data_IF_041942227745
#
_entry.id   IF_041942227745
#
_cell.length_a   1.000
_cell.length_b   1.000
_cell.length_c   1.000
_cell.angle_alpha   90.00
_cell.angle_beta   90.00
_cell.angle_gamma   90.00
#
_symmetry.space_group_name_H-M   'P 1'
#
loop_
_entity.id
_entity.type
_entity.pdbx_description
1 polymer ?
#
# COMPACT_ATOMS: atom_id res chain seq x y z
N UNK A 1 43.70 11.84 -45.39
CA UNK A 1 43.84 11.14 -46.56
C UNK A 1 43.61 9.65 -46.32
N UNK A 2 42.11 8.97 -46.26
CA UNK A 2 41.00 9.62 -47.07
C UNK A 2 40.28 10.28 -46.32
N UNK A 3 39.53 10.97 -46.17
CA UNK A 3 38.71 11.76 -47.43
C UNK A 3 37.41 10.84 -47.29
N UNK A 4 36.10 11.30 -47.85
CA UNK A 4 34.76 11.51 -48.25
C UNK A 4 34.03 10.93 -47.18
N UNK A 5 32.31 11.15 -47.10
CA UNK A 5 31.68 11.88 -47.62
C UNK A 5 30.35 12.25 -46.55
N UNK A 6 29.43 12.53 -46.56
CA UNK A 6 28.90 14.30 -47.41
C UNK A 6 27.62 14.92 -46.32
N UNK A 7 26.91 15.77 -47.57
CA UNK A 7 25.84 16.11 -46.73
C UNK A 7 24.97 15.94 -45.87
N UNK A 8 24.01 16.45 -45.50
CA UNK A 8 23.60 18.11 -45.21
C UNK A 8 21.75 18.32 -44.93
N UNK A 9 21.49 19.50 -44.81
CA UNK A 9 20.02 19.69 -45.20
C UNK A 9 19.49 20.46 -43.69
N UNK A 10 19.14 21.09 -43.97
CA UNK A 10 17.85 21.95 -42.61
C UNK A 10 16.67 21.64 -43.25
N UNK A 11 15.54 21.29 -42.24
CA UNK A 11 14.15 21.17 -42.21
C UNK A 11 13.50 21.87 -40.93
N UNK A 12 12.67 22.87 -41.12
CA UNK A 12 12.20 23.70 -40.09
C UNK A 12 10.90 23.65 -40.68
N UNK A 13 9.87 23.09 -38.88
CA UNK A 13 8.57 23.24 -38.84
C UNK A 13 8.32 22.54 -37.53
N UNK A 14 7.79 22.26 -36.73
CA UNK A 14 6.08 23.21 -36.74
C UNK A 14 5.69 23.30 -35.23
N UNK A 15 5.21 24.60 -34.89
CA UNK A 15 4.55 24.51 -33.43
C UNK A 15 3.71 24.28 -33.33
N UNK A 16 3.12 22.66 -33.20
CA UNK A 16 1.62 22.06 -32.57
C UNK A 16 1.18 22.47 -31.58
N UNK A 17 0.67 23.55 -31.52
CA UNK A 17 -0.57 24.51 -30.35
C UNK A 17 -1.46 23.56 -29.81
N UNK A 18 -1.36 22.48 -28.68
CA UNK A 18 -2.30 22.17 -28.07
C UNK A 18 -3.20 22.77 -27.42
N UNK A 19 -4.12 23.44 -27.68
CA UNK A 19 -5.76 24.17 -26.56
C UNK A 19 -5.85 23.13 -25.69
N UNK A 20 -6.05 24.15 -24.76
CA UNK A 20 -6.52 23.72 -23.56
C UNK A 20 -8.19 23.45 -23.76
N UNK A 21 -9.24 22.79 -23.75
CA UNK A 21 -10.16 22.57 -23.12
C UNK A 21 -11.08 22.30 -21.87
N UNK A 22 -11.77 23.08 -21.27
CA UNK A 22 -11.98 22.73 -19.71
C UNK A 22 -13.53 22.54 -20.00
N UNK A 23 -14.16 21.28 -19.68
CA UNK A 23 -15.48 21.18 -20.29
C UNK A 23 -15.06 19.96 -19.02
N UNK A 24 -15.79 19.65 -17.91
CA UNK A 24 -17.30 19.67 -17.38
C UNK A 24 -17.68 18.00 -17.18
N UNK A 25 -17.63 17.41 -16.29
CA UNK A 25 -19.40 16.61 -16.15
C UNK A 25 -20.65 17.22 -16.22
N UNK A 26 -21.24 16.79 -16.66
CA UNK A 26 -22.80 16.96 -15.92
C UNK A 26 -22.86 14.54 -15.85
N UNK A 27 -22.79 14.26 -14.78
CA UNK A 27 -23.56 13.36 -14.55
C UNK A 27 -24.99 13.78 -14.02
N UNK A 28 -26.30 13.67 -14.77
CA UNK A 28 -27.36 14.12 -14.00
C UNK A 28 -28.77 13.38 -14.78
N UNK A 29 -28.72 12.17 -14.40
CA UNK A 29 -30.07 11.21 -14.73
C UNK A 29 -29.47 10.27 -14.10
N UNK A 30 -30.62 9.65 -13.19
CA UNK A 30 -32.30 10.10 -13.07
C UNK A 30 -32.83 10.20 -11.52
N UNK A 31 -33.46 10.93 -11.05
CA UNK A 31 -34.35 10.42 -9.94
C UNK A 31 -35.64 11.19 -10.22
N UNK A 32 -36.52 10.38 -11.14
CA UNK A 32 -37.70 11.26 -11.56
C UNK A 32 -38.84 10.71 -10.58
N UNK A 33 -39.20 11.50 -9.40
CA UNK A 33 -40.28 10.96 -8.77
C UNK A 33 -41.02 12.46 -8.20
N UNK A 34 -42.77 12.33 -8.59
CA UNK A 34 -43.75 13.40 -8.53
C UNK A 34 -43.63 14.33 -6.89
N UNK A 35 -43.92 15.41 -7.81
CA UNK A 35 -43.83 16.77 -6.63
C UNK A 35 -45.60 16.90 -6.57
N UNK A 36 -45.98 16.42 -5.40
CA UNK A 36 -47.05 17.02 -5.21
C UNK A 36 -46.89 17.96 -4.08
N UNK A 37 -48.05 19.04 -4.44
CA UNK A 37 -47.76 20.47 -4.01
C UNK A 37 -48.61 20.65 -2.89
N UNK A 38 -48.44 20.02 -1.62
CA UNK A 38 -49.64 20.44 -0.06
C UNK A 38 -48.48 19.89 0.73
N UNK A 39 -47.86 19.94 1.57
CA UNK A 39 -47.07 19.25 2.65
C UNK A 39 -45.27 20.14 2.96
N UNK A 40 -45.72 20.64 4.27
CA UNK A 40 -44.54 21.59 4.89
C UNK A 40 -43.77 20.63 5.28
N UNK A 41 -42.69 19.51 4.54
CA UNK A 41 -41.64 18.92 5.10
C UNK A 41 -40.02 18.87 4.62
N UNK A 42 -39.53 19.82 5.38
CA UNK A 42 -38.63 19.94 5.00
C UNK A 42 -37.32 18.58 5.19
N UNK A 43 -37.45 17.88 4.29
CA UNK A 43 -36.60 16.80 3.87
C UNK A 43 -34.82 17.09 3.64
N UNK A 44 -34.22 17.40 4.63
CA UNK A 44 -32.93 17.10 4.73
C UNK A 44 -32.78 15.73 4.34
N UNK A 45 -32.46 15.93 2.88
CA UNK A 45 -31.34 14.68 2.22
C UNK A 45 -29.80 15.43 2.59
N UNK A 46 -29.61 14.58 4.03
CA UNK A 46 -28.45 14.54 4.03
C UNK A 46 -27.88 13.96 3.33
N UNK A 47 -26.87 14.79 2.80
CA UNK A 47 -26.07 14.12 1.44
C UNK A 47 -25.05 13.08 2.40
N UNK A 48 -24.57 11.74 2.10
CA UNK A 48 -23.93 10.87 2.84
C UNK A 48 -22.69 11.92 3.21
N UNK A 49 -22.15 11.71 4.50
CA UNK A 49 -21.02 12.58 4.91
C UNK A 49 -19.90 11.72 4.18
N UNK A 50 -19.22 12.03 3.69
CA UNK A 50 -18.26 11.48 2.85
C UNK A 50 -17.45 10.76 4.39
N UNK A 51 -16.85 9.21 4.11
CA UNK A 51 -16.03 9.24 5.65
C UNK A 51 -14.86 9.45 5.45
N UNK A 52 -14.75 10.04 6.98
CA UNK A 52 -13.84 11.09 7.02
C UNK A 52 -12.59 9.81 7.19
N UNK A 53 -11.67 10.56 5.99
CA UNK A 53 -10.73 10.09 5.33
C UNK A 53 -9.49 9.19 6.31
N UNK A 54 -9.23 7.98 5.97
CA UNK A 54 -8.68 7.51 6.86
C UNK A 54 -7.11 7.10 6.29
N UNK A 55 -5.99 6.93 6.95
CA UNK A 55 -4.47 7.06 6.47
C UNK A 55 -4.18 5.52 6.24
N UNK A 56 -3.03 5.33 5.54
CA UNK A 56 -2.27 4.13 5.79
C UNK A 56 -0.65 4.32 6.37
N UNK A 57 -0.39 4.42 7.61
CA UNK A 57 1.08 4.62 8.30
C UNK A 57 1.66 4.41 8.55
N UNK A 58 3.47 4.06 8.47
CA UNK A 58 4.55 3.57 8.89
C UNK A 58 4.72 3.24 9.79
N UNK A 59 4.43 2.09 10.66
CA UNK A 59 5.33 2.26 11.92
C UNK A 59 6.99 2.22 12.13
N UNK A 60 7.22 2.94 13.37
CA UNK A 60 8.64 3.07 13.57
C UNK A 60 8.66 3.29 14.83
N UNK A 61 9.55 1.96 15.46
CA UNK A 61 10.04 2.10 16.76
C UNK A 61 10.46 3.18 17.48
N UNK A 62 10.30 3.68 18.47
CA UNK A 62 10.80 4.96 18.83
C UNK A 62 11.34 4.89 20.30
N UNK A 63 12.93 5.40 21.23
CA UNK A 63 13.16 4.66 22.55
C UNK A 63 12.25 5.41 23.42
N UNK A 64 11.22 6.78 23.21
CA UNK A 64 10.45 7.71 24.39
C UNK A 64 9.26 6.65 24.23
N UNK A 65 8.31 5.74 22.91
CA UNK A 65 7.06 5.91 22.81
C UNK A 65 6.00 6.65 22.30
N UNK A 66 7.14 8.11 21.86
CA UNK A 66 6.29 8.85 21.31
C UNK A 66 5.33 8.73 20.35
N UNK A 67 6.03 8.11 19.14
CA UNK A 67 5.34 7.34 18.05
C UNK A 67 4.14 6.48 18.29
N UNK A 68 4.07 5.60 19.30
CA UNK A 68 2.92 4.54 19.73
C UNK A 68 1.89 5.42 19.85
N UNK A 69 2.72 5.95 21.12
CA UNK A 69 1.15 7.13 21.80
C UNK A 69 0.38 7.97 20.10
N UNK A 70 1.56 9.20 19.75
CA UNK A 70 0.89 9.37 18.80
C UNK A 70 -0.58 8.29 17.91
N UNK A 71 0.34 7.01 17.33
CA UNK A 71 -0.77 6.53 17.18
C UNK A 71 -1.96 5.55 17.42
N UNK A 72 -2.10 5.53 18.47
CA UNK A 72 -3.02 4.86 19.19
C UNK A 72 -4.23 6.28 19.53
N UNK A 73 -3.79 8.27 19.58
CA UNK A 73 -4.00 9.15 19.59
C UNK A 73 -5.18 9.34 18.08
N UNK A 74 -4.56 8.93 18.00
CA UNK A 74 -4.85 9.16 16.27
C UNK A 74 -5.65 8.19 15.38
N UNK A 75 -6.15 7.35 16.19
CA UNK A 75 -6.57 5.90 15.59
C UNK A 75 -7.62 6.25 15.10
N UNK A 76 -8.41 7.08 14.93
CA UNK A 76 -9.72 6.99 14.63
C UNK A 76 -9.46 7.85 13.29
N UNK A 77 -8.65 8.36 12.52
CA UNK A 77 -8.01 8.51 11.21
C UNK A 77 -7.35 7.52 10.94
N UNK A 78 -6.68 6.47 11.25
CA UNK A 78 -6.07 5.38 10.92
C UNK A 78 -6.92 4.40 10.08
N UNK A 79 -6.47 3.82 8.97
CA UNK A 79 -7.16 2.61 8.40
C UNK A 79 -6.20 1.55 9.03
N UNK A 80 -4.88 1.80 8.76
CA UNK A 80 -3.95 0.34 9.14
C UNK A 80 -2.73 0.77 9.20
N UNK A 81 -1.66 0.11 9.53
CA UNK A 81 -0.58 0.40 9.76
C UNK A 81 0.56 -0.48 9.05
N UNK A 82 1.45 -0.18 8.11
CA UNK A 82 2.06 -0.90 7.51
C UNK A 82 3.85 -1.44 8.09
N UNK A 83 4.26 -2.09 8.41
CA UNK A 83 5.70 -2.41 9.25
C UNK A 83 6.63 -3.37 8.61
N UNK A 84 7.51 -3.41 8.25
CA UNK A 84 8.83 -4.38 7.89
C UNK A 84 8.75 -5.50 9.39
N UNK A 85 9.43 -6.48 8.92
CA UNK A 85 9.74 -7.85 10.13
C UNK A 85 10.93 -8.36 9.51
N UNK A 86 11.98 -8.44 10.78
CA UNK A 86 12.94 -9.46 11.02
C UNK A 86 13.16 -9.89 10.37
N UNK A 87 14.37 -9.73 9.21
CA UNK A 87 14.75 -11.15 8.56
C UNK A 87 14.54 -11.75 7.44
N UNK A 88 13.61 -10.06 7.14
CA UNK A 88 12.90 -9.84 5.39
C UNK A 88 13.51 -8.56 5.20
N UNK A 89 13.97 -8.53 3.94
CA UNK A 89 14.36 -7.07 2.97
C UNK A 89 12.95 -6.54 2.98
N UNK A 90 12.87 -5.41 3.13
CA UNK A 90 11.54 -4.33 3.00
C UNK A 90 11.72 -3.05 2.60
N UNK A 91 13.20 -2.76 2.32
CA UNK A 91 13.51 -1.36 1.59
C UNK A 91 13.08 -0.43 2.88
N UNK A 92 12.95 -1.05 3.87
CA UNK A 92 12.77 0.23 5.43
C UNK A 92 13.87 -0.70 6.68
N UNK A 93 14.42 0.43 6.78
CA UNK A 93 15.09 0.08 7.89
C UNK A 93 14.87 -0.18 9.10
N UNK A 94 15.24 -1.44 9.70
CA UNK A 94 14.87 -2.16 11.20
C UNK A 94 16.13 -2.04 12.26
N UNK A 95 16.37 -0.36 12.42
CA UNK A 95 17.65 -0.44 13.23
C UNK A 95 16.67 -0.66 14.89
N UNK A 96 17.56 -0.85 15.89
CA UNK A 96 16.71 -0.77 17.16
C UNK A 96 17.24 0.66 17.74
N UNK A 97 16.27 1.74 18.54
CA UNK A 97 16.53 2.76 18.46
C UNK A 97 17.89 2.83 19.68
N UNK A 98 18.45 4.14 19.58
CA UNK A 98 19.75 4.39 20.35
C UNK A 98 19.08 3.90 21.88
N UNK A 99 19.86 2.89 22.67
CA UNK A 99 19.69 2.18 24.07
C UNK A 99 19.20 1.11 24.33
N UNK A 100 17.97 0.91 23.23
CA UNK A 100 17.81 -0.83 23.23
C UNK A 100 18.40 -1.95 22.61
N UNK A 101 18.49 -2.84 23.16
CA UNK A 101 19.56 -3.98 22.15
C UNK A 101 18.24 -4.09 21.00
N UNK A 102 18.87 -4.93 20.44
CA UNK A 102 18.19 -5.90 19.27
C UNK A 102 17.18 -7.07 19.69
N UNK A 103 17.14 -7.19 21.16
CA UNK A 103 16.03 -7.98 21.78
C UNK A 103 15.24 -7.66 22.12
N UNK A 104 15.52 -6.66 23.02
CA UNK A 104 14.73 -5.77 23.64
C UNK A 104 13.44 -4.60 22.04
N UNK A 105 13.85 -4.56 21.75
CA UNK A 105 13.46 -3.79 20.57
C UNK A 105 12.60 -4.55 19.58
N UNK A 106 12.63 -5.87 19.51
CA UNK A 106 12.16 -6.76 18.51
C UNK A 106 10.91 -7.07 19.71
N UNK A 107 10.93 -7.04 20.79
CA UNK A 107 10.18 -7.50 22.06
C UNK A 107 9.20 -6.35 22.22
N UNK A 108 9.73 -5.04 22.04
CA UNK A 108 8.75 -4.06 22.36
C UNK A 108 8.05 -3.61 21.00
N UNK A 109 8.39 -3.86 20.05
CA UNK A 109 7.51 -3.81 18.19
C UNK A 109 7.03 -4.19 18.38
N UNK A 110 6.44 -5.89 18.70
CA UNK A 110 5.51 -7.08 19.20
C UNK A 110 4.89 -6.31 19.88
N UNK A 111 5.13 -5.79 21.34
CA UNK A 111 4.04 -5.26 22.07
C UNK A 111 3.46 -3.87 21.73
N UNK A 112 3.61 -3.28 20.74
CA UNK A 112 3.37 -2.06 20.32
C UNK A 112 2.71 -2.60 18.96
N UNK A 113 2.72 -3.04 18.49
CA UNK A 113 2.05 -3.35 17.34
C UNK A 113 0.35 -4.20 17.85
N UNK A 114 0.91 -5.10 18.76
CA UNK A 114 -0.68 -6.06 19.21
C UNK A 114 -0.96 -5.01 19.82
N UNK A 115 -0.47 -3.81 20.79
CA UNK A 115 -1.31 -2.79 21.08
C UNK A 115 -2.06 -2.28 20.54
N UNK A 116 -1.73 -1.77 19.14
CA UNK A 116 -2.05 -0.94 17.70
C UNK A 116 -3.37 -2.14 17.19
N UNK A 117 -3.31 -3.28 17.09
CA UNK A 117 -4.16 -4.13 16.40
C UNK A 117 -5.68 -3.97 17.57
N UNK A 118 -5.03 -4.52 18.48
CA UNK A 118 -6.18 -4.70 19.67
C UNK A 118 -6.77 -3.32 19.91
N UNK A 119 -6.66 -2.32 19.41
CA UNK A 119 -7.07 -1.00 19.65
C UNK A 119 -7.89 -0.60 17.97
N UNK A 120 -8.22 -2.00 17.61
CA UNK A 120 -9.17 -1.52 15.81
C UNK A 120 -8.00 -1.10 14.83
N UNK A 121 -6.80 -1.04 14.89
CA UNK A 121 -6.55 -0.61 13.67
C UNK A 121 -5.58 -1.72 13.07
N UNK A 122 -6.05 -1.67 11.39
CA UNK A 122 -5.20 -2.80 10.66
C UNK A 122 -4.07 -2.96 10.33
N UNK A 123 -3.64 -4.24 10.69
CA UNK A 123 -2.01 -4.43 10.29
C UNK A 123 -1.94 -4.99 8.45
N UNK A 124 -1.03 -4.68 7.90
CA UNK A 124 -0.04 -4.81 6.68
C UNK A 124 1.64 -5.02 7.09
N UNK A 125 1.96 -6.23 6.73
CA UNK A 125 3.11 -7.05 6.26
C UNK A 125 3.79 -6.05 5.39
N UNK A 126 4.96 -5.97 5.62
CA UNK A 126 6.34 -5.01 4.33
C UNK A 126 7.02 -5.85 3.96
N UNK A 127 6.61 -6.84 2.48
CA UNK A 127 7.69 -7.33 2.06
C UNK A 127 8.59 -7.14 0.80
N UNK A 128 8.97 -5.76 0.65
CA UNK A 128 9.25 -5.25 0.05
C UNK A 128 10.74 -5.07 -0.78
N UNK A 129 10.91 -6.55 -0.71
CA UNK A 129 12.40 -6.45 -1.10
C UNK A 129 12.30 -7.14 -2.43
N UNK A 130 12.67 -6.17 -3.46
CA UNK A 130 13.02 -5.88 -4.48
C UNK A 130 13.83 -7.13 -5.13
N UNK A 131 14.64 -7.83 -4.11
CA UNK A 131 15.78 -9.33 -4.62
C UNK A 131 15.88 -9.92 -3.43
N UNK A 132 15.94 -10.83 -3.30
CA UNK A 132 16.22 -11.93 -2.09
C UNK A 132 17.32 -12.56 -2.10
N UNK A 133 18.01 -12.10 -3.25
CA UNK A 133 19.41 -12.49 -3.75
C UNK A 133 19.10 -13.90 -3.83
N UNK A 134 20.60 -14.86 -3.73
CA UNK A 134 20.43 -16.57 -3.38
C UNK A 134 19.49 -16.86 -2.61
N UNK A 135 18.65 -16.71 -1.65
CA UNK A 135 17.66 -17.34 -1.02
C UNK A 135 16.32 -17.07 -2.08
N UNK A 136 16.14 -16.60 -2.69
CA UNK A 136 15.25 -16.32 -3.59
C UNK A 136 14.56 -17.72 -4.52
N UNK A 137 13.64 -17.68 -4.23
CA UNK A 137 13.19 -19.12 -4.98
C UNK A 137 13.43 -20.39 -3.99
N UNK A 138 14.06 -20.53 -2.93
CA UNK A 138 14.76 -21.39 -1.92
C UNK A 138 13.39 -21.79 -0.95
N UNK A 139 13.44 -23.19 -1.15
CA UNK A 139 12.53 -23.67 0.18
C UNK A 139 12.71 -23.30 1.21
N UNK A 140 13.98 -23.06 2.09
CA UNK A 140 14.52 -22.47 3.08
C UNK A 140 13.48 -20.94 3.39
N UNK A 141 13.78 -20.47 2.24
CA UNK A 141 13.00 -18.79 2.37
C UNK A 141 11.17 -19.24 2.22
N UNK A 142 10.99 -19.92 1.32
CA UNK A 142 9.29 -19.76 1.61
C UNK A 142 8.67 -20.40 3.34
N UNK A 143 9.88 -21.63 3.61
CA UNK A 143 9.05 -21.81 5.05
C UNK A 143 9.42 -20.85 6.09
N UNK A 144 10.54 -20.18 5.95
CA UNK A 144 10.25 -19.08 6.91
C UNK A 144 9.24 -17.93 6.53
N UNK A 145 9.19 -17.89 5.54
CA UNK A 145 7.92 -17.08 4.92
C UNK A 145 6.76 -17.83 5.71
N UNK A 146 6.12 -18.73 5.78
CA UNK A 146 4.90 -19.46 5.97
C UNK A 146 4.92 -19.04 7.42
N UNK A 147 6.12 -19.64 8.31
CA UNK A 147 6.61 -19.75 9.39
C UNK A 147 6.15 -18.12 10.21
N UNK A 148 6.39 -17.33 9.03
CA UNK A 148 6.54 -16.32 9.73
C UNK A 148 4.96 -15.44 9.30
N UNK A 149 4.59 -16.10 8.60
CA UNK A 149 3.15 -15.39 8.50
C UNK A 149 1.72 -16.13 8.90
N UNK A 150 2.26 -17.43 9.19
CA UNK A 150 1.23 -17.96 10.28
C UNK A 150 1.37 -17.11 12.05
N UNK A 151 2.23 -16.78 12.17
CA UNK A 151 3.12 -16.38 13.73
C UNK A 151 2.25 -15.04 13.35
N UNK A 152 2.54 -13.59 12.33
CA UNK A 152 1.79 -12.56 12.55
C UNK A 152 0.40 -12.25 12.76
N UNK A 153 0.16 -13.75 11.48
CA UNK A 153 -1.61 -13.86 11.19
C UNK A 153 -1.91 -13.99 12.94
N UNK A 154 -1.57 -14.95 13.16
CA UNK A 154 -2.23 -15.49 15.09
C UNK A 154 -1.75 -14.13 16.00
N UNK A 155 -0.95 -13.92 15.97
CA UNK A 155 -0.25 -13.08 17.09
C UNK A 155 -0.98 -11.45 17.22
N UNK A 156 -0.55 -11.03 15.71
CA UNK A 156 -0.80 -9.59 15.66
C UNK A 156 -2.10 -9.26 14.72
N UNK A 157 -2.64 -10.31 14.01
CA UNK A 157 -4.15 -10.27 13.47
C UNK A 157 -3.30 -9.51 12.03
N UNK A 158 -2.08 -9.65 11.63
CA UNK A 158 -2.08 -9.21 10.33
C UNK A 158 -3.03 -9.92 9.17
N UNK A 159 -3.73 -8.45 8.34
CA UNK A 159 -4.80 -8.91 7.09
C UNK A 159 -4.28 -8.24 5.84
N UNK A 160 -3.11 -8.02 5.35
CA UNK A 160 -2.93 -7.56 4.34
C UNK A 160 -1.51 -7.96 4.28
N UNK A 161 -1.16 -8.44 3.17
CA UNK A 161 0.72 -8.11 3.00
C UNK A 161 1.13 -7.56 1.35
N UNK A 162 1.86 -6.44 1.59
CA UNK A 162 2.23 -5.81 0.61
C UNK A 162 3.99 -6.32 0.06
N UNK A 163 3.80 -6.64 -1.08
CA UNK A 163 5.21 -7.35 -1.67
C UNK A 163 5.73 -6.36 -3.23
N UNK A 164 7.01 -6.62 -3.41
CA UNK A 164 7.22 -6.12 -4.70
C UNK A 164 7.50 -7.63 -5.50
N UNK A 165 7.45 -8.50 -5.21
CA UNK A 165 7.69 -10.10 -5.60
C UNK A 165 6.48 -11.07 -6.22
N UNK A 166 5.99 -11.05 -7.31
CA UNK A 166 5.40 -11.77 -7.59
C UNK A 166 4.88 -13.34 -7.32
N UNK A 167 5.90 -13.86 -6.80
CA UNK A 167 6.09 -15.29 -6.29
C UNK A 167 5.94 -15.48 -4.96
N UNK A 168 6.00 -14.39 -4.01
CA UNK A 168 5.45 -14.17 -2.59
C UNK A 168 3.95 -13.58 -2.58
N UNK A 169 3.38 -13.19 -3.96
CA UNK A 169 2.36 -12.70 -3.94
C UNK A 169 1.26 -13.99 -4.17
N UNK A 170 1.89 -14.67 -5.16
CA UNK A 170 1.15 -16.04 -5.60
C UNK A 170 1.51 -17.01 -4.24
N UNK A 171 2.47 -17.44 -3.71
CA UNK A 171 2.62 -18.10 -2.57
C UNK A 171 1.71 -17.77 -1.46
N UNK A 172 1.61 -16.64 -1.00
CA UNK A 172 0.53 -16.20 -0.14
C UNK A 172 -1.27 -16.24 -0.59
N UNK A 173 -1.11 -15.88 -1.96
CA UNK A 173 -2.70 -16.02 -1.97
C UNK A 173 -2.93 -18.42 -2.23
N UNK A 174 -1.93 -18.58 -2.53
CA UNK A 174 -1.95 -20.47 -2.41
C UNK A 174 -2.01 -20.85 -1.08
N UNK A 175 -1.57 -20.79 -0.39
CA UNK A 175 -1.71 -20.73 0.93
C UNK A 175 -2.46 -20.00 2.71
N UNK A 176 -2.80 -18.56 2.48
CA UNK A 176 -3.28 -17.95 3.04
C UNK A 176 -4.59 -17.63 2.25
N UNK A 177 -5.54 -17.71 2.06
CA UNK A 177 -6.64 -17.51 1.69
C UNK A 177 -7.20 -16.02 2.44
N UNK A 178 -7.04 -15.71 3.76
CA UNK A 178 -7.85 -14.72 4.33
C UNK A 178 -6.94 -13.29 3.74
N UNK A 179 -5.75 -13.23 3.53
CA UNK A 179 -4.63 -12.36 3.53
C UNK A 179 -4.38 -11.83 2.40
N UNK A 180 -4.90 -10.59 2.35
CA UNK A 180 -5.33 -9.38 1.04
C UNK A 180 -3.66 -9.36 0.39
N UNK A 181 -3.41 -9.46 -0.41
CA UNK A 181 -2.52 -9.27 -0.91
C UNK A 181 -1.87 -8.08 -1.95
N UNK A 182 -0.60 -7.05 -1.52
CA UNK A 182 -0.86 -5.68 -2.56
C UNK A 182 0.39 -5.58 -3.29
N UNK A 183 -0.18 -5.19 -4.27
CA UNK A 183 1.32 -4.61 -5.11
C UNK A 183 2.16 -3.54 -4.76
N UNK A 184 3.62 -3.67 -4.41
CA UNK A 184 3.83 -2.40 -3.90
C UNK A 184 4.11 -1.38 -4.97
N UNK A 185 4.42 -0.25 -4.15
CA UNK A 185 4.71 1.04 -5.06
C UNK A 185 6.49 0.89 -5.81
N UNK A 186 6.89 0.03 -5.10
CA UNK A 186 8.31 -0.30 -5.60
C UNK A 186 8.94 -0.93 -6.52
N UNK A 187 7.54 -1.81 -7.13
CA UNK A 187 7.56 -2.46 -7.98
C UNK A 187 6.96 -1.26 -9.91
N UNK A 188 7.22 -0.06 -9.98
CA UNK A 188 6.62 0.79 -10.70
C UNK A 188 6.03 0.17 -11.27
N UNK A 189 4.78 -0.11 -11.31
CA UNK A 189 3.55 -0.69 -12.41
C UNK A 189 2.82 0.84 -12.26
N UNK A 190 3.07 1.50 -13.77
CA UNK A 190 2.10 3.12 -13.67
C UNK A 190 1.26 2.84 -14.98
N UNK A 191 1.10 1.85 -15.67
CA UNK A 191 -0.30 0.99 -16.34
C UNK A 191 -1.03 0.26 -16.18
N UNK A 192 -2.54 0.23 -16.61
CA UNK A 192 -3.63 -0.41 -16.49
C UNK A 192 -2.84 -1.95 -17.13
N UNK A 193 -2.26 -1.80 -18.08
CA UNK A 193 -2.06 -2.96 -18.62
C UNK A 193 -1.18 -3.33 -17.94
N UNK A 194 -0.35 -3.37 -17.10
CA UNK A 194 0.67 -4.05 -16.25
C UNK A 194 0.12 -4.12 -14.86
N UNK A 195 -0.76 -3.98 -14.93
CA UNK A 195 -1.59 -3.99 -13.29
C UNK A 195 -2.43 -5.17 -13.87
N UNK A 196 -3.05 -5.35 -15.05
CA UNK A 196 -3.68 -6.27 -15.18
C UNK A 196 -3.21 -7.87 -15.60
N UNK A 197 -1.59 -7.75 -16.33
CA UNK A 197 -0.87 -8.64 -16.43
C UNK A 197 -0.86 -9.08 -15.25
N UNK A 198 -0.80 -8.64 -13.86
CA UNK A 198 -0.17 -9.14 -12.17
C UNK A 198 -1.56 -9.33 -11.66
N UNK A 199 -2.81 -9.01 -11.84
CA UNK A 199 -4.03 -9.47 -11.27
C UNK A 199 -4.46 -10.71 -10.80
N UNK A 200 -3.73 -11.65 -11.37
CA UNK A 200 -3.93 -12.65 -11.03
C UNK A 200 -3.55 -13.10 -9.52
N UNK A 201 -2.08 -12.09 -9.54
CA UNK A 201 -0.97 -12.99 -8.05
C UNK A 201 -1.33 -11.49 -6.94
N UNK A 202 -2.44 -10.69 -6.99
CA UNK A 202 -2.38 -9.51 -6.46
C UNK A 202 -3.85 -8.79 -6.08
N UNK A 203 -4.57 -8.51 -5.10
CA UNK A 203 -5.86 -8.18 -4.77
C UNK A 203 -6.26 -6.65 -5.10
N UNK A 204 -5.16 -5.95 -4.81
CA UNK A 204 -4.77 -4.51 -4.83
C UNK A 204 -3.58 -3.44 -4.96
N UNK A 205 -3.81 -2.29 -5.15
CA UNK A 205 -2.68 -1.63 -5.95
C UNK A 205 -2.82 -0.17 -5.15
N UNK A 206 -1.94 0.32 -4.60
CA UNK A 206 -1.36 1.45 -3.96
C UNK A 206 -1.77 3.14 -5.04
#
# INVERSE_FOLDING_TARGET
>A
MPDNEKEGQNAASEKKKRRRTPLFHPCNDLCSANINPKGGGTSLCSAPKGEDMKFSVGYRLTADGEWFRCLLTEKEHLKEIYFPWTGFSSGREETAPEGLSPFDAEAEKRRELKALHDAGIGMNLLLNGNCYGRDSLSRAFFLRLGDTLDEVTDTLGVSSVTTTSPVIAKFIGQNFGDLEVRASVNMEIGTPEGMTYLSEWFDAYY
#
